data_IF_520179586164
#
_entry.id   IF_520179586164
#
_cell.length_a   1.000
_cell.length_b   1.000
_cell.length_c   1.000
_cell.angle_alpha   90.00
_cell.angle_beta   90.00
_cell.angle_gamma   90.00
#
_symmetry.space_group_name_H-M   'P 1'
#
loop_
_entity.id
_entity.type
_entity.pdbx_description
1 polymer ?
#
# COMPACT_ATOMS: atom_id res chain seq x y z
N UNK A 1 14.14 -2.38 -9.81
CA UNK A 1 13.18 -1.94 -10.16
C UNK A 1 12.12 -1.95 -9.38
N UNK A 2 11.03 -0.81 -9.43
CA UNK A 2 9.56 -0.75 -8.54
C UNK A 2 8.78 -1.59 -8.53
N UNK A 3 8.80 -2.62 -9.71
CA UNK A 3 7.99 -3.53 -10.33
C UNK A 3 8.49 -4.67 -10.01
N UNK A 4 9.72 -5.06 -9.79
CA UNK A 4 10.47 -6.43 -9.32
C UNK A 4 10.04 -6.34 -7.30
N UNK A 5 10.58 -5.03 -7.04
CA UNK A 5 9.85 -4.79 -5.79
C UNK A 5 8.02 -5.21 -5.36
N UNK A 6 7.27 -4.68 -5.73
CA UNK A 6 5.82 -4.94 -5.86
C UNK A 6 5.78 -6.37 -6.25
N UNK A 7 6.35 -7.12 -7.14
CA UNK A 7 6.24 -8.58 -7.57
C UNK A 7 6.42 -9.44 -6.25
N UNK A 8 8.05 -8.88 -6.16
CA UNK A 8 8.19 -9.67 -4.11
C UNK A 8 7.23 -9.35 -3.37
N UNK A 9 6.70 -8.37 -3.02
CA UNK A 9 5.97 -7.77 -1.96
C UNK A 9 4.20 -8.74 -2.12
N UNK A 10 3.80 -8.73 -3.49
CA UNK A 10 3.09 -9.57 -3.55
C UNK A 10 2.76 -10.99 -2.92
N UNK A 11 3.71 -11.91 -4.01
CA UNK A 11 4.68 -12.83 -3.61
C UNK A 11 4.36 -13.62 -2.02
N UNK A 12 5.10 -12.65 -1.52
CA UNK A 12 5.13 -12.89 0.34
C UNK A 12 3.70 -12.96 0.77
N UNK A 13 3.23 -11.84 0.63
CA UNK A 13 1.55 -11.20 0.92
C UNK A 13 0.37 -12.37 0.94
N UNK A 14 0.70 -12.99 -0.44
CA UNK A 14 -0.09 -14.19 -1.13
C UNK A 14 0.46 -15.09 -0.48
N UNK A 15 1.36 -15.54 0.09
CA UNK A 15 2.18 -16.76 0.77
C UNK A 15 1.59 -16.77 2.53
N UNK A 16 1.90 -15.37 3.07
CA UNK A 16 1.95 -15.55 4.18
C UNK A 16 0.54 -14.80 4.89
N UNK A 17 -0.26 -13.69 4.25
CA UNK A 17 -1.24 -13.44 4.63
C UNK A 17 -0.68 -11.82 4.70
N UNK A 18 1.08 -11.47 5.53
CA UNK A 18 1.11 -10.35 5.63
C UNK A 18 2.60 -10.25 5.56
N UNK A 19 3.51 -9.34 5.77
CA UNK A 19 4.87 -9.32 4.85
C UNK A 19 6.05 -10.17 5.39
N UNK A 20 5.99 -10.79 6.50
CA UNK A 20 6.97 -11.19 7.14
C UNK A 20 6.13 -12.37 8.09
N UNK A 21 5.36 -12.70 7.42
CA UNK A 21 4.58 -13.88 7.91
C UNK A 21 2.98 -13.91 8.59
N UNK A 22 2.49 -13.95 9.60
CA UNK A 22 1.07 -14.45 9.61
C UNK A 22 0.25 -13.52 10.40
N UNK A 23 1.23 -12.45 11.15
CA UNK A 23 0.60 -11.66 12.06
C UNK A 23 1.13 -10.27 11.22
N UNK A 24 0.30 -9.32 11.50
CA UNK A 24 0.83 -7.69 11.28
C UNK A 24 2.00 -7.47 12.32
N UNK A 25 3.12 -7.17 11.64
CA UNK A 25 4.48 -6.25 12.10
C UNK A 25 5.02 -4.98 11.80
N UNK A 26 5.69 -4.41 12.14
CA UNK A 26 6.76 -3.37 11.78
C UNK A 26 6.95 -3.45 10.39
N UNK A 27 7.33 -4.23 9.82
CA UNK A 27 7.69 -4.75 8.46
C UNK A 27 6.52 -4.40 7.40
N UNK A 28 4.82 -4.54 7.71
CA UNK A 28 4.07 -4.38 7.36
C UNK A 28 3.68 -2.92 7.29
N UNK A 29 4.13 -2.28 8.19
CA UNK A 29 3.57 -0.59 8.74
C UNK A 29 4.99 -0.04 7.78
N UNK A 30 6.18 -0.15 7.95
CA UNK A 30 7.28 -0.05 6.89
C UNK A 30 6.95 -0.08 5.21
N UNK A 31 6.36 -0.92 5.14
CA UNK A 31 6.06 -1.39 4.05
C UNK A 31 4.58 -0.56 3.25
N UNK A 32 3.59 -0.76 3.76
CA UNK A 32 2.77 0.36 3.64
C UNK A 32 3.04 1.96 3.31
N UNK A 33 3.68 2.44 4.13
CA UNK A 33 4.40 3.62 4.32
C UNK A 33 4.65 3.86 3.11
N UNK A 34 6.23 2.94 2.55
CA UNK A 34 6.42 3.40 1.34
C UNK A 34 5.26 2.91 0.09
N UNK A 35 4.28 2.30 0.40
CA UNK A 35 3.52 2.11 -1.09
C UNK A 35 2.36 3.67 -0.85
N UNK A 36 2.21 3.84 0.38
CA UNK A 36 1.43 4.98 0.24
C UNK A 36 2.41 6.56 -0.10
N UNK A 37 3.47 6.70 -0.13
CA UNK A 37 4.42 7.96 -0.88
C UNK A 37 3.72 7.47 -2.57
N UNK A 38 4.15 6.31 -2.51
CA UNK A 38 4.24 6.01 -3.84
C UNK A 38 2.76 5.95 -4.60
N UNK A 39 1.78 5.16 -3.98
CA UNK A 39 0.33 5.52 -4.35
C UNK A 39 -0.02 7.32 -4.65
N UNK A 40 -0.12 7.88 -3.36
CA UNK A 40 -0.11 9.25 -3.41
C UNK A 40 0.44 9.53 -5.20
N UNK A 41 1.41 9.40 -6.01
CA UNK A 41 1.74 9.76 -7.45
C UNK A 41 0.83 9.04 -8.55
N UNK A 42 0.11 8.30 -7.66
CA UNK A 42 -0.34 7.15 -8.91
C UNK A 42 0.89 5.98 -9.84
N UNK A 43 1.87 5.78 -8.85
CA UNK A 43 3.02 5.34 -9.74
C UNK A 43 2.91 3.92 -9.12
N UNK A 44 1.98 3.34 -8.91
CA UNK A 44 1.28 1.43 -8.65
C UNK A 44 0.47 1.38 -9.74
N UNK A 45 0.50 0.23 -10.44
CA UNK A 45 0.03 -0.28 -11.50
C UNK A 45 -0.90 -1.58 -10.80
N UNK A 46 -2.06 -1.47 -9.73
CA UNK A 46 -2.77 -2.80 -8.25
C UNK A 46 -2.88 -3.44 -9.00
N UNK A 47 -3.29 -3.65 -10.68
CA UNK A 47 -4.17 -4.58 -10.92
C UNK A 47 -2.88 -5.63 -11.27
N UNK A 48 -1.93 -5.52 -11.41
CA UNK A 48 -0.44 -6.28 -11.54
C UNK A 48 -0.10 -6.93 -10.50
N UNK A 49 -0.94 -6.46 -9.24
CA UNK A 49 -0.13 -7.25 -7.61
C UNK A 49 -1.41 -7.32 -7.17
N UNK A 50 -2.64 -8.07 -7.22
CA UNK A 50 -3.48 -8.28 -6.31
C UNK A 50 -3.44 -8.55 -5.26
N UNK A 51 -2.87 -9.33 -4.74
CA UNK A 51 -2.73 -9.94 -3.27
C UNK A 51 -2.52 -8.83 -2.26
N UNK A 52 -1.46 -8.04 -2.87
CA UNK A 52 -0.59 -6.68 -2.58
C UNK A 52 -1.28 -5.51 -2.55
N UNK A 53 -2.63 -5.90 -3.26
CA UNK A 53 -3.71 -4.61 -3.21
C UNK A 53 -4.75 -5.07 -2.42
N UNK A 54 -4.82 -6.30 -1.89
CA UNK A 54 -6.13 -6.54 -1.38
C UNK A 54 -5.04 -6.51 0.42
N UNK A 55 -4.13 -6.63 0.27
CA UNK A 55 -3.55 -6.48 1.91
C UNK A 55 -3.24 -5.08 1.69
N UNK A 56 -3.02 -3.96 0.88
CA UNK A 56 -2.67 -2.49 1.15
C UNK A 56 -4.24 -2.41 1.73
N UNK A 57 -5.04 -2.70 0.94
CA UNK A 57 -6.24 -2.37 1.39
C UNK A 57 -6.69 -2.58 2.83
N UNK A 58 -6.74 -3.59 3.29
CA UNK A 58 -6.91 -4.07 4.75
C UNK A 58 -5.72 -3.01 5.54
N UNK A 59 -4.90 -3.00 5.23
CA UNK A 59 -3.75 -1.73 6.35
C UNK A 59 -4.23 -0.49 5.72
N UNK A 60 -4.58 0.41 4.73
CA UNK A 60 -5.22 1.49 4.95
C UNK A 60 -6.42 1.81 5.43
N UNK A 61 -7.48 0.52 5.53
CA UNK A 61 -8.76 0.81 6.49
C UNK A 61 -8.27 0.63 8.25
N UNK A 62 -7.16 0.82 8.84
CA UNK A 62 -7.00 0.72 9.67
C UNK A 62 -7.14 2.47 10.66
N UNK A 63 -7.83 3.01 11.35
CA UNK A 63 -7.32 3.85 12.30
C UNK A 63 -6.16 5.07 12.22
N UNK A 64 -4.75 3.85 12.41
CA UNK A 64 -3.63 4.27 11.99
C UNK A 64 -3.31 5.12 11.25
N UNK A 65 -3.90 4.69 9.99
CA UNK A 65 -3.59 5.13 8.73
C UNK A 65 -4.04 6.39 7.91
N UNK A 66 -5.42 7.16 8.93
CA UNK A 66 -6.55 8.25 8.67
C UNK A 66 -5.51 9.28 8.25
N UNK A 67 -3.84 9.42 9.00
CA UNK A 67 -3.20 10.85 9.19
C UNK A 67 -2.73 10.66 7.39
N UNK A 68 -2.19 9.53 7.43
CA UNK A 68 -1.55 9.38 5.73
C UNK A 68 -2.75 9.95 4.53
N UNK A 69 -3.30 9.34 5.18
CA UNK A 69 -4.66 9.33 3.93
C UNK A 69 -5.28 11.13 3.81
N UNK A 70 -4.78 12.02 4.84
CA UNK A 70 -5.41 13.28 5.02
C UNK A 70 -3.84 14.09 4.66
N UNK A 71 -2.89 13.71 4.44
CA UNK A 71 -1.64 14.23 3.93
C UNK A 71 -1.94 14.75 2.76
N UNK A 72 -1.69 16.24 2.47
CA UNK A 72 -1.20 17.18 1.10
C UNK A 72 -0.07 17.62 1.43
N UNK A 73 0.45 17.30 0.02
CA UNK A 73 1.55 17.99 -0.66
C UNK A 73 1.23 19.29 -1.03
N UNK A 74 1.54 20.37 -1.24
CA UNK A 74 1.34 21.53 -1.50
C UNK A 74 1.90 21.22 -3.37
N UNK A 75 1.32 22.19 -4.27
CA UNK A 75 1.38 21.48 -5.87
C UNK A 75 1.24 20.83 -6.12
N UNK A 76 1.13 19.52 -5.37
CA UNK A 76 0.75 18.11 -6.13
C UNK A 76 -0.64 17.58 -5.74
N UNK A 77 -1.37 17.06 -6.98
CA UNK A 77 -2.62 16.27 -6.40
C UNK A 77 -2.32 15.29 -6.05
N UNK A 78 -3.37 14.37 -4.99
CA UNK A 78 -3.38 12.88 -4.82
C UNK A 78 -3.89 12.16 -5.54
N UNK A 79 -3.50 11.08 -6.31
CA UNK A 79 -4.33 9.53 -7.32
C UNK A 79 -5.99 9.88 -6.99
N UNK A 80 -6.54 10.20 -7.61
CA UNK A 80 -8.01 9.97 -7.27
C UNK A 80 -8.16 8.69 -6.56
N UNK A 81 -7.67 7.54 -6.31
CA UNK A 81 -8.11 6.60 -5.55
C UNK A 81 -6.69 6.38 -4.09
N UNK A 82 -5.90 7.53 -4.06
CA UNK A 82 -5.85 7.81 -2.76
C UNK A 82 -5.98 7.28 -1.66
N UNK A 83 -7.68 8.56 -1.59
CA UNK A 83 -8.15 7.83 -0.30
C UNK A 83 -9.68 7.48 -0.54
N UNK A 84 -9.07 6.22 -1.35
CA UNK A 84 -10.70 5.86 -1.86
C UNK A 84 -10.11 4.41 -0.97
N UNK A 85 -10.95 3.79 -0.48
CA UNK A 85 -10.76 2.52 0.24
C UNK A 85 -11.17 1.47 -0.65
N UNK A 86 -11.86 1.61 -1.52
CA UNK A 86 -12.31 0.18 -2.47
C UNK A 86 -11.22 0.22 -3.59
N UNK A 87 -10.50 0.76 -4.05
CA UNK A 87 -9.31 1.34 -4.96
C UNK A 87 -8.93 0.25 -5.52
#
# INVERSE_FOLDING_TARGET
TLRGRLTFLNALVETHGFIAGRDLTLADLAAAAHLSACDYFGDIQWEAVPDLRTWYARIKSRPSFRPLLADRLDAVRPSPHYADLDF
#
